data_IF_501101180750
#
_entry.id   IF_501101180750
#
_cell.length_a   1.000
_cell.length_b   1.000
_cell.length_c   1.000
_cell.angle_alpha   90.00
_cell.angle_beta   90.00
_cell.angle_gamma   90.00
#
_symmetry.space_group_name_H-M   'P 1'
#
loop_
_entity.id
_entity.type
_entity.pdbx_description
1 polymer ?
#
# COMPACT_ATOMS: atom_id res chain seq x y z
N UNK A 1 3.92 -7.52 -7.49
CA UNK A 1 4.76 -7.95 -7.23
C UNK A 1 5.45 -5.94 -7.40
N UNK A 2 6.41 -6.34 -6.50
CA UNK A 2 7.32 -4.73 -6.37
C UNK A 2 8.71 -5.02 -5.74
N UNK A 3 9.69 -4.35 -6.38
CA UNK A 3 11.15 -4.46 -6.03
C UNK A 3 11.47 -4.61 -4.14
N UNK A 4 12.39 -4.95 -3.77
CA UNK A 4 12.62 -5.09 -2.46
C UNK A 4 14.18 -4.01 -1.98
N UNK A 5 13.89 -3.82 -1.24
CA UNK A 5 14.99 -2.85 -0.74
C UNK A 5 15.20 -3.38 0.74
N UNK A 6 16.33 -3.60 0.95
CA UNK A 6 16.62 -4.20 2.35
C UNK A 6 17.24 -2.66 3.43
N UNK A 7 16.74 -2.80 4.45
CA UNK A 7 17.16 -1.42 5.06
C UNK A 7 17.53 -1.90 6.80
N UNK A 8 18.20 -1.22 7.79
CA UNK A 8 18.01 -1.21 9.07
C UNK A 8 17.21 -0.15 9.45
N UNK A 9 17.16 1.08 8.56
CA UNK A 9 16.23 2.11 9.09
C UNK A 9 14.90 1.81 9.24
N UNK A 10 14.24 0.83 8.41
CA UNK A 10 12.88 0.10 8.95
C UNK A 10 12.74 -1.04 10.41
N UNK A 11 11.67 -1.08 11.34
CA UNK A 11 11.72 -1.78 12.29
C UNK A 11 11.39 -3.08 11.47
N UNK A 12 12.34 -4.11 12.39
CA UNK A 12 12.07 -5.37 12.53
C UNK A 12 10.74 -6.10 12.52
N UNK A 13 10.45 -6.84 11.19
CA UNK A 13 9.24 -7.21 11.19
C UNK A 13 8.44 -6.34 10.30
N UNK A 14 8.50 -5.16 10.08
CA UNK A 14 7.91 -3.99 9.00
C UNK A 14 7.97 -3.95 8.13
N UNK A 15 7.01 -3.66 6.61
CA UNK A 15 7.62 -3.00 5.65
C UNK A 15 6.99 -2.11 5.62
N UNK A 16 8.05 -1.02 4.49
CA UNK A 16 7.71 0.23 4.15
C UNK A 16 7.24 -0.04 2.46
N UNK A 17 5.96 0.23 2.24
CA UNK A 17 5.10 0.49 0.74
C UNK A 17 4.82 1.87 0.46
N UNK A 18 5.52 2.73 -0.60
CA UNK A 18 5.10 4.10 -1.34
C UNK A 18 4.11 3.87 -1.72
N UNK A 19 3.07 4.77 -1.05
CA UNK A 19 2.07 5.63 -1.80
C UNK A 19 1.83 5.87 -2.98
N UNK A 20 1.09 6.33 -3.65
CA UNK A 20 0.89 6.55 -4.97
C UNK A 20 0.62 5.94 -5.91
N UNK A 21 1.41 5.14 -6.27
CA UNK A 21 1.63 4.38 -7.35
C UNK A 21 0.50 2.81 -7.58
N UNK A 22 0.54 2.91 -9.07
CA UNK A 22 -0.87 1.57 -9.48
C UNK A 22 -2.11 2.07 -9.55
N UNK A 23 -2.80 3.36 -9.44
CA UNK A 23 -4.15 3.36 -9.03
C UNK A 23 -4.51 3.79 -10.58
N UNK A 24 -4.75 2.00 -11.29
CA UNK A 24 -5.33 2.18 -12.51
C UNK A 24 -7.06 1.58 -12.37
N UNK A 25 -7.73 1.56 -11.09
CA UNK A 25 -9.07 1.18 -11.15
C UNK A 25 -9.97 1.84 -12.02
N UNK A 26 -11.10 1.36 -12.60
CA UNK A 26 -12.30 2.04 -13.43
C UNK A 26 -12.76 2.86 -12.78
N UNK A 27 -13.31 4.26 -13.09
CA UNK A 27 -13.52 5.24 -12.60
C UNK A 27 -12.68 6.58 -11.60
N UNK A 28 -11.61 5.90 -11.63
CA UNK A 28 -10.62 6.45 -10.18
C UNK A 28 -10.24 8.10 -11.15
N UNK A 29 -10.65 9.05 -10.66
CA UNK A 29 -10.26 10.29 -11.27
C UNK A 29 -8.85 11.12 -10.51
N UNK A 30 -7.68 10.04 -10.45
CA UNK A 30 -6.70 10.24 -9.69
C UNK A 30 -5.13 10.48 -10.98
N UNK A 31 -5.42 11.34 -11.91
CA UNK A 31 -4.51 11.44 -13.11
C UNK A 31 -3.05 11.32 -12.76
N UNK A 32 -2.55 11.82 -11.91
CA UNK A 32 -0.78 12.04 -11.77
C UNK A 32 -0.62 10.59 -10.74
N UNK A 33 -1.30 9.76 -9.77
CA UNK A 33 -1.17 8.75 -9.47
C UNK A 33 -1.58 7.19 -10.29
N UNK A 34 -2.64 7.45 -11.37
CA UNK A 34 -2.68 6.59 -12.53
C UNK A 34 -1.73 6.64 -13.56
N UNK A 35 -0.53 7.60 -13.49
CA UNK A 35 0.32 7.99 -14.05
C UNK A 35 1.77 6.86 -13.56
N UNK A 36 1.60 6.57 -12.33
CA UNK A 36 2.68 5.97 -11.77
C UNK A 36 2.62 4.52 -11.85
N UNK A 37 3.93 3.72 -12.57
CA UNK A 37 3.93 2.79 -12.79
C UNK A 37 4.05 1.68 -11.02
N UNK A 38 3.86 0.83 -10.91
CA UNK A 38 3.32 -0.07 -9.60
C UNK A 38 1.63 -0.36 -9.22
N UNK A 39 2.16 -0.64 -8.30
CA UNK A 39 1.19 -1.61 -7.27
C UNK A 39 0.46 -0.39 -6.33
N UNK A 40 -0.80 -0.64 -6.10
CA UNK A 40 -1.41 0.20 -5.45
C UNK A 40 -1.74 -0.43 -3.67
N UNK A 41 -0.98 0.28 -2.96
CA UNK A 41 -0.43 -0.28 -1.32
C UNK A 41 -2.41 0.10 -0.82
N UNK A 42 -2.96 0.54 -1.31
CA UNK A 42 -4.64 0.96 -1.14
C UNK A 42 -5.52 -0.86 -0.81
N UNK A 43 -4.79 -1.37 -1.86
CA UNK A 43 -5.12 -2.57 -2.28
C UNK A 43 -4.85 -3.84 -1.04
N UNK A 44 -4.09 -3.40 -0.20
CA UNK A 44 -3.84 -3.88 1.11
C UNK A 44 -4.42 -3.83 2.29
N UNK A 45 -5.03 -2.08 2.12
CA UNK A 45 -5.78 -1.76 3.59
C UNK A 45 -6.97 -1.29 3.37
N UNK A 46 -7.98 -2.11 2.43
CA UNK A 46 -8.94 -2.06 2.28
C UNK A 46 -10.28 -2.63 3.62
N UNK A 47 -10.70 -1.72 3.55
CA UNK A 47 -12.10 -2.55 4.62
C UNK A 47 -12.30 -2.38 6.28
N UNK A 48 -11.39 -1.27 6.76
CA UNK A 48 -11.41 -0.96 8.13
C UNK A 48 -11.52 -0.02 8.76
N UNK A 49 -12.37 0.49 9.30
CA UNK A 49 -13.25 2.28 9.93
C UNK A 49 -12.79 1.94 11.05
N UNK A 50 -12.11 3.20 11.64
CA UNK A 50 -12.25 3.33 13.58
C UNK A 50 -13.24 4.12 13.90
N UNK A 51 -14.26 3.14 14.61
CA UNK A 51 -15.97 3.53 14.96
C UNK A 51 -16.09 5.01 15.33
N UNK A 52 -14.88 5.50 16.21
CA UNK A 52 -15.22 6.37 16.62
C UNK A 52 -14.88 7.69 15.66
N UNK A 53 -13.98 7.77 15.12
CA UNK A 53 -13.37 8.99 14.37
C UNK A 53 -13.73 8.68 13.37
N UNK A 54 -14.55 7.65 12.39
CA UNK A 54 -14.72 6.97 10.99
C UNK A 54 -13.40 7.46 10.14
N UNK A 55 -12.27 7.32 10.52
CA UNK A 55 -11.30 7.03 9.89
C UNK A 55 -10.89 6.00 9.16
N UNK A 56 -10.53 5.95 8.00
CA UNK A 56 -9.91 4.59 7.53
C UNK A 56 -8.30 3.95 7.85
N UNK A 57 -8.41 2.96 8.36
CA UNK A 57 -7.17 1.94 8.70
C UNK A 57 -6.37 1.77 7.99
N UNK A 58 -5.05 3.14 7.61
CA UNK A 58 -4.42 2.28 6.33
C UNK A 58 -3.04 2.29 6.96
N UNK A 59 -2.52 1.77 8.31
CA UNK A 59 -1.64 1.49 8.77
C UNK A 59 -2.01 0.32 9.80
N UNK A 60 -0.85 -0.72 9.93
CA UNK A 60 -0.97 -1.87 10.82
C UNK A 60 -1.25 -2.76 10.36
N UNK A 61 -1.24 -3.20 8.90
CA UNK A 61 -2.03 -3.76 8.20
C UNK A 61 -1.02 -5.34 8.60
N UNK A 62 -1.24 -6.20 8.66
CA UNK A 62 -0.76 -7.69 8.40
C UNK A 62 -0.37 -7.58 7.44
N UNK A 63 0.61 -8.28 6.96
CA UNK A 63 1.00 -8.84 5.87
C UNK A 63 1.88 -10.05 5.38
N UNK A 64 1.95 -10.66 4.52
CA UNK A 64 3.00 -11.73 4.33
C UNK A 64 3.58 -11.57 2.98
N UNK A 65 4.83 -11.55 3.19
CA UNK A 65 6.01 -11.40 1.80
C UNK A 65 6.48 -12.51 1.28
N UNK A 66 6.43 -12.85 0.17
CA UNK A 66 7.33 -13.92 -0.77
C UNK A 66 8.16 -13.67 -2.05
N UNK A 67 9.05 -14.02 -2.51
CA UNK A 67 9.50 -13.77 -3.72
C UNK A 67 8.62 -14.08 -4.93
N UNK A 68 8.69 -13.51 -6.11
CA UNK A 68 7.45 -13.20 -7.07
C UNK A 68 8.26 -14.51 -7.58
N UNK A 69 7.61 -15.28 -8.28
CA UNK A 69 8.19 -16.36 -9.41
C UNK A 69 8.70 -16.09 -10.71
#
# INVERSE_FOLDING_TARGET
VIPLEATEAIAPGAVSIPHGHGHGAPGMKLGVASARPGVSANDLTEGEIDPLSGNAVLNGVPVQVQAAG
#
